data_IF_396709966655
#
_entry.id   IF_396709966655
#
_cell.length_a   1.000
_cell.length_b   1.000
_cell.length_c   1.000
_cell.angle_alpha   90.00
_cell.angle_beta   90.00
_cell.angle_gamma   90.00
#
_symmetry.space_group_name_H-M   'P 1'
#
loop_
_entity.id
_entity.type
_entity.pdbx_description
1 polymer ?
#
# COMPACT_ATOMS: atom_id res chain seq x y z
N UNK A 1 6.27 -15.32 0.22
CA UNK A 1 6.73 -13.84 -0.63
C UNK A 1 5.55 -13.08 -0.82
N UNK A 2 5.56 -11.54 -0.06
CA UNK A 2 4.35 -11.03 -0.83
C UNK A 2 3.93 -10.87 -1.90
N UNK A 3 2.68 -10.53 -2.46
CA UNK A 3 2.15 -10.10 -3.93
C UNK A 3 2.26 -8.45 -4.00
N UNK A 4 2.22 -8.43 -5.47
CA UNK A 4 2.26 -6.51 -5.40
C UNK A 4 1.61 -6.44 -7.00
N UNK A 5 1.01 -5.73 -6.99
CA UNK A 5 0.22 -4.92 -8.41
C UNK A 5 0.44 -3.38 -8.28
N UNK A 6 0.26 -3.25 -9.67
CA UNK A 6 0.29 -1.54 -10.35
C UNK A 6 -0.62 -1.14 -11.68
N UNK A 7 -1.18 -0.82 -11.44
CA UNK A 7 -1.67 -0.08 -12.63
C UNK A 7 -1.92 0.84 -12.95
N UNK A 8 -1.52 1.74 -13.78
CA UNK A 8 -1.10 2.92 -14.76
C UNK A 8 -2.56 3.39 -16.04
N UNK A 9 -2.45 4.15 -15.66
CA UNK A 9 -3.13 4.32 -17.30
C UNK A 9 -2.92 5.66 -17.73
N UNK A 10 -2.39 5.17 -18.80
CA UNK A 10 -1.90 6.30 -20.10
C UNK A 10 -3.05 6.94 -20.72
N UNK A 11 -2.59 8.36 -21.23
CA UNK A 11 -3.56 9.31 -22.16
C UNK A 11 -4.64 9.29 -21.89
N UNK A 12 -5.51 9.26 -20.66
CA UNK A 12 -6.48 9.76 -20.16
C UNK A 12 -7.55 8.18 -20.51
N UNK A 13 -6.91 7.40 -21.25
CA UNK A 13 -7.89 6.37 -21.39
C UNK A 13 -8.21 5.71 -19.37
N UNK A 14 -8.91 5.64 -19.62
CA UNK A 14 -10.44 4.97 -18.41
C UNK A 14 -10.17 3.55 -18.21
N UNK A 15 -8.94 3.12 -17.86
CA UNK A 15 -8.80 1.85 -17.27
C UNK A 15 -9.74 1.68 -16.20
N UNK A 16 -10.63 0.20 -16.18
CA UNK A 16 -11.31 0.30 -15.33
C UNK A 16 -10.70 0.01 -13.55
N UNK A 17 -9.84 0.94 -13.40
CA UNK A 17 -9.54 0.42 -11.77
C UNK A 17 -10.29 -0.24 -11.08
N UNK A 18 -11.62 -0.91 -11.27
CA UNK A 18 -12.69 -1.46 -10.45
C UNK A 18 -12.12 -2.90 -10.27
N UNK A 19 -11.38 -3.58 -10.80
CA UNK A 19 -10.98 -4.93 -11.05
C UNK A 19 -9.38 -4.70 -9.91
N UNK A 20 -9.44 -3.77 -9.25
CA UNK A 20 -7.65 -3.99 -8.35
C UNK A 20 -7.92 -5.07 -7.30
N UNK A 21 -9.07 -4.88 -6.91
CA UNK A 21 -9.05 -6.08 -5.81
C UNK A 21 -9.59 -7.89 -6.25
N UNK A 22 -9.79 -7.69 -7.34
CA UNK A 22 -10.19 -8.86 -8.13
C UNK A 22 -8.52 -9.35 -8.11
N UNK A 23 -7.94 -8.64 -9.10
CA UNK A 23 -6.52 -8.93 -9.49
C UNK A 23 -5.69 -9.78 -7.92
N UNK A 24 -5.64 -8.93 -7.16
CA UNK A 24 -4.95 -8.87 -5.72
C UNK A 24 -5.72 -10.17 -5.19
N UNK A 25 -7.01 -10.61 -5.07
CA UNK A 25 -7.78 -11.67 -4.97
C UNK A 25 -7.01 -13.08 -5.84
N UNK A 26 -6.69 -13.20 -6.97
CA UNK A 26 -5.87 -13.98 -7.83
C UNK A 26 -4.51 -14.28 -7.06
N UNK A 27 -3.83 -13.45 -6.49
CA UNK A 27 -2.35 -13.48 -5.89
C UNK A 27 -2.47 -13.45 -4.79
N UNK A 28 -3.65 -13.67 -4.04
CA UNK A 28 -4.14 -14.08 -2.70
C UNK A 28 -2.99 -15.23 -1.97
N UNK A 29 -3.04 -16.35 -2.66
CA UNK A 29 -2.00 -17.27 -1.89
C UNK A 29 -0.33 -16.80 -1.62
N UNK A 30 0.66 -15.65 -2.26
CA UNK A 30 1.40 -15.02 -2.35
C UNK A 30 1.64 -14.30 -0.82
N UNK A 31 0.31 -13.50 -0.23
CA UNK A 31 0.13 -12.66 0.98
C UNK A 31 -1.02 -13.14 1.75
N UNK A 32 -1.19 -14.29 2.47
CA UNK A 32 -2.72 -14.16 2.98
C UNK A 32 -2.91 -13.88 4.07
N UNK A 33 -2.21 -12.66 4.92
CA UNK A 33 -2.21 -12.29 5.58
C UNK A 33 -2.85 -10.74 6.01
N UNK A 34 -3.02 -10.04 5.10
CA UNK A 34 -3.08 -8.88 4.91
C UNK A 34 -3.22 -7.97 2.95
N UNK A 35 -3.66 -7.14 3.24
CA UNK A 35 -4.39 -6.82 1.74
C UNK A 35 -4.61 -4.76 1.74
N UNK A 36 -3.48 -4.41 0.90
CA UNK A 36 -4.06 -3.05 1.25
C UNK A 36 -3.74 -2.41 -0.44
N UNK A 37 -5.06 -1.56 -0.61
CA UNK A 37 -5.33 -0.64 -1.89
C UNK A 37 -4.71 0.78 -2.08
N UNK A 38 -4.44 1.40 -2.97
CA UNK A 38 -4.29 2.99 -2.85
C UNK A 38 -4.51 2.98 -4.51
N UNK A 39 -5.52 4.71 -4.56
CA UNK A 39 -5.75 4.94 -5.70
C UNK A 39 -5.27 6.35 -5.82
N UNK A 40 -4.56 6.72 -6.52
CA UNK A 40 -4.30 8.22 -7.66
C UNK A 40 -5.20 8.94 -8.12
N UNK A 41 -5.91 10.15 -8.21
CA UNK A 41 -6.79 10.47 -9.00
C UNK A 41 -5.36 11.11 -10.47
N UNK A 42 -6.67 11.90 -10.68
CA UNK A 42 -5.70 11.92 -12.82
C UNK A 42 -4.74 12.60 -12.19
N UNK A 43 -4.69 13.72 -11.82
CA UNK A 43 -3.85 14.71 -11.55
C UNK A 43 -2.79 14.09 -10.31
N UNK A 44 -2.79 13.37 -9.99
CA UNK A 44 -2.44 12.97 -8.69
C UNK A 44 -2.09 13.94 -7.30
N UNK A 45 -2.90 14.36 -7.50
CA UNK A 45 -3.48 15.56 -5.92
C UNK A 45 -4.25 14.96 -5.12
N UNK A 46 -5.08 13.88 -5.20
CA UNK A 46 -6.11 13.40 -3.97
C UNK A 46 -5.66 11.88 -3.96
N UNK A 47 -5.16 10.71 -3.17
CA UNK A 47 -5.50 9.63 -2.85
C UNK A 47 -6.55 8.85 -2.06
N UNK A 48 -6.70 7.67 -2.76
CA UNK A 48 -7.73 6.79 -1.82
C UNK A 48 -6.85 5.36 -1.46
N UNK A 49 -6.49 5.82 0.00
CA UNK A 49 -6.06 4.72 0.84
C UNK A 49 -7.69 3.09 0.97
N UNK A 50 -7.33 2.24 0.81
CA UNK A 50 -8.50 1.06 1.16
C UNK A 50 -7.78 0.30 1.65
N UNK A 51 -8.93 -0.92 2.49
CA UNK A 51 -8.65 -2.08 2.73
C UNK A 51 -9.37 -2.47 2.44
N UNK A 52 -8.84 -4.31 2.07
CA UNK A 52 -9.99 -5.39 1.75
C UNK A 52 -10.53 -6.36 2.47
N UNK A 53 -11.03 -7.55 2.24
CA UNK A 53 -11.29 -8.13 3.04
C UNK A 53 -10.24 -9.56 4.02
N UNK A 54 -9.63 -9.15 3.85
CA UNK A 54 -8.09 -9.78 4.20
C UNK A 54 -7.57 -9.19 5.18
N UNK A 55 -7.95 -7.73 5.29
CA UNK A 55 -7.20 -6.92 6.34
C UNK A 55 -7.26 -7.09 8.00
N UNK A 56 -6.50 -7.39 8.46
CA UNK A 56 -6.80 -7.61 10.11
C UNK A 56 -7.10 -6.21 10.86
N UNK A 57 -7.92 -6.43 11.35
CA UNK A 57 -8.74 -5.19 11.99
C UNK A 57 -7.76 -4.58 12.96
N UNK A 58 -6.26 -5.21 13.19
CA UNK A 58 -5.81 -4.18 14.32
C UNK A 58 -4.55 -3.61 13.18
N UNK A 59 -4.43 -3.80 11.79
CA UNK A 59 -4.30 -2.74 10.68
C UNK A 59 -5.44 -1.63 10.61
N UNK A 60 -6.68 -1.85 10.71
CA UNK A 60 -8.00 -0.68 10.48
C UNK A 60 -7.86 0.26 11.82
N UNK A 61 -7.53 -0.13 13.01
CA UNK A 61 -7.55 0.52 14.20
C UNK A 61 -6.13 1.35 14.26
N UNK A 62 -4.97 1.21 13.87
CA UNK A 62 -4.14 2.10 14.36
C UNK A 62 -3.98 3.38 13.47
N UNK A 63 -3.32 4.30 14.15
CA UNK A 63 -3.27 5.49 13.90
C UNK A 63 -1.92 6.26 12.61
N UNK A 64 -1.39 5.15 12.31
CA UNK A 64 -0.55 4.94 11.14
C UNK A 64 -1.59 5.86 9.61
N UNK A 65 -0.39 6.66 9.11
CA UNK A 65 -1.44 7.27 7.82
C UNK A 65 -1.56 7.19 7.02
N UNK A 66 -1.09 5.90 6.75
CA UNK A 66 -1.30 4.69 5.86
C UNK A 66 -2.24 3.49 6.20
N UNK A 67 -2.49 3.66 7.26
CA UNK A 67 -3.52 2.49 8.23
C UNK A 67 -4.93 3.10 6.90
N UNK A 68 -5.64 2.05 6.26
CA UNK A 68 -7.39 2.44 5.59
C UNK A 68 -8.32 2.69 6.83
N UNK A 69 -9.12 3.49 6.48
CA UNK A 69 -10.40 3.29 7.37
C UNK A 69 -11.54 3.32 6.39
N UNK A 70 -11.46 2.64 5.56
CA UNK A 70 -12.42 2.77 4.37
C UNK A 70 -12.43 1.52 3.64
N UNK A 71 -13.36 0.29 3.20
CA UNK A 71 -13.65 -0.56 2.89
C UNK A 71 -13.11 -0.45 1.49
N UNK A 72 -12.26 -1.04 0.60
CA UNK A 72 -11.91 -1.34 -0.97
C UNK A 72 -13.44 -1.27 -1.44
N UNK A 73 -14.08 -0.65 -2.10
CA UNK A 73 -15.21 -0.03 -3.60
C UNK A 73 -14.87 0.34 -4.79
N UNK A 74 -15.84 -0.53 -5.56
CA UNK A 74 -15.98 0.47 -6.99
C UNK A 74 -16.44 1.68 -6.98
N UNK A 75 -15.55 2.41 -8.07
CA UNK A 75 -15.83 3.86 -7.62
C UNK A 75 -15.53 4.36 -9.31
N UNK A 76 -16.84 4.89 -9.40
CA UNK A 76 -16.69 5.67 -11.14
C UNK A 76 -15.65 7.16 -11.06
N UNK A 77 -15.41 7.23 -9.61
CA UNK A 77 -14.13 8.21 -9.97
C UNK A 77 -12.81 7.89 -10.85
N UNK A 78 -12.38 8.94 -11.30
CA UNK A 78 -10.93 8.43 -12.11
C UNK A 78 -9.71 8.41 -11.68
N UNK A 79 -9.37 7.37 -11.38
CA UNK A 79 -8.34 6.99 -11.31
C UNK A 79 -7.32 7.01 -12.56
N UNK A 80 -5.88 7.50 -12.21
CA UNK A 80 -4.57 6.89 -13.23
C UNK A 80 -3.43 5.79 -12.95
N UNK A 81 -3.50 5.62 -11.16
CA UNK A 81 -2.73 4.96 -10.61
C UNK A 81 -3.69 4.27 -9.42
N UNK A 82 -3.00 2.91 -9.24
CA UNK A 82 -3.78 2.04 -8.70
C UNK A 82 -2.62 0.46 -8.13
N UNK A 83 -2.34 1.07 -6.81
CA UNK A 83 -1.33 0.07 -6.37
C UNK A 83 -2.23 -1.06 -5.08
N UNK A 84 -1.61 -1.84 -5.08
CA UNK A 84 -2.15 -3.02 -4.16
C UNK A 84 -0.89 -4.01 -4.09
N UNK A 85 -0.92 -4.22 -2.14
CA UNK A 85 -0.24 -5.16 -1.92
C UNK A 85 -1.08 -6.58 -1.33
N UNK A 86 -0.51 -8.16 -1.35
CA UNK A 86 -0.54 -8.62 -0.38
C UNK A 86 0.77 -9.22 0.71
N UNK A 87 0.25 -8.96 1.77
CA UNK A 87 1.56 -9.30 2.60
C UNK A 87 1.41 -10.97 3.22
N UNK A 88 2.77 -11.54 3.16
CA UNK A 88 3.15 -12.79 3.86
C UNK A 88 3.96 -12.14 5.15
N UNK A 89 3.01 -12.13 6.03
CA UNK A 89 3.92 -11.58 7.57
C UNK A 89 4.83 -12.60 8.17
N UNK A 90 6.25 -12.29 8.21
CA UNK A 90 6.85 -13.56 8.70
C UNK A 90 7.86 -12.98 9.68
N UNK A 91 8.47 -11.41 9.53
CA UNK A 91 9.39 -11.26 10.17
C UNK A 91 8.82 -10.00 11.44
N UNK A 92 7.85 -9.04 10.58
CA UNK A 92 7.31 -8.01 11.58
C UNK A 92 5.80 -8.44 11.26
N UNK A 93 5.26 -8.71 12.19
CA UNK A 93 3.60 -9.47 12.82
C UNK A 93 2.71 -7.88 12.72
N UNK A 94 3.41 -6.51 13.51
CA UNK A 94 2.84 -5.88 13.67
C UNK A 94 2.09 -5.13 12.66
N UNK A 95 0.80 -4.43 12.84
CA UNK A 95 0.54 -3.24 11.49
C UNK A 95 1.13 -2.43 10.69
N UNK A 96 2.39 -2.61 11.82
CA UNK A 96 3.12 -1.02 10.78
C UNK A 96 3.97 -2.08 9.68
N UNK A 97 4.08 -2.80 9.20
CA UNK A 97 4.37 -3.78 8.10
C UNK A 97 3.22 -3.64 6.99
N UNK A 98 2.16 -3.02 7.47
CA UNK A 98 0.86 -2.81 6.49
C UNK A 98 1.24 -1.91 5.42
N UNK A 99 0.99 -2.27 3.53
CA UNK A 99 1.48 -1.53 2.70
C UNK A 99 0.12 -1.74 1.42
N UNK A 100 -0.20 -0.59 0.81
CA UNK A 100 0.94 0.34 0.77
C UNK A 100 1.42 1.25 1.83
N UNK A 101 1.95 1.50 2.23
CA UNK A 101 3.00 2.60 3.15
C UNK A 101 3.32 4.00 2.68
N UNK A 102 3.44 5.05 3.05
CA UNK A 102 4.01 6.52 2.57
C UNK A 102 5.09 6.77 3.61
N UNK A 103 5.71 7.84 3.14
CA UNK A 103 6.63 8.92 4.16
C UNK A 103 5.65 9.43 4.96
N UNK A 104 6.38 10.54 6.17
CA UNK A 104 5.84 10.94 7.02
C UNK A 104 4.82 12.58 6.17
N UNK A 105 5.15 12.69 5.21
CA UNK A 105 4.78 13.80 4.27
C UNK A 105 3.53 13.10 3.58
N UNK A 106 3.36 11.90 3.44
CA UNK A 106 2.50 11.62 2.41
C UNK A 106 2.82 11.54 1.13
N UNK A 107 4.07 12.32 0.36
CA UNK A 107 4.31 12.37 -1.02
C UNK A 107 4.45 11.23 -1.65
N UNK A 108 5.31 10.17 -1.21
CA UNK A 108 5.77 8.90 -1.49
C UNK A 108 4.83 7.72 -0.95
N UNK A 109 4.81 7.04 -1.92
CA UNK A 109 4.05 5.83 -1.86
C UNK A 109 4.68 4.47 -2.20
N UNK A 110 4.73 3.61 -1.61
CA UNK A 110 5.82 2.41 -1.91
C UNK A 110 4.78 1.44 -1.60
N UNK A 111 4.93 0.11 -2.44
CA UNK A 111 4.41 -0.98 -2.59
C UNK A 111 5.90 -2.36 -2.56
N UNK A 112 6.23 -3.17 -1.61
CA UNK A 112 7.46 -3.12 -1.71
C UNK A 112 7.43 -4.88 -1.29
N UNK A 113 8.08 -5.72 -1.96
CA UNK A 113 8.34 -7.00 -1.64
C UNK A 113 9.74 -7.40 -1.69
N UNK A 114 10.77 -7.58 -0.48
CA UNK A 114 12.20 -7.80 -0.52
C UNK A 114 12.69 -6.97 0.27
N UNK A 115 13.56 -7.27 0.93
CA UNK A 115 14.64 -7.22 1.97
C UNK A 115 15.27 -5.56 1.48
N UNK A 116 15.85 -5.11 2.51
CA UNK A 116 16.55 -4.19 2.57
C UNK A 116 17.80 -4.90 3.49
N UNK A 117 19.10 -5.42 3.37
CA UNK A 117 19.82 -6.36 3.97
C UNK A 117 20.37 -4.98 4.97
N UNK A 118 20.88 -4.33 4.55
CA UNK A 118 21.69 -2.89 5.30
C UNK A 118 20.37 -1.64 6.03
N UNK A 119 19.42 -2.41 6.29
CA UNK A 119 18.59 -1.29 6.71
C UNK A 119 18.79 -0.59 8.21
N UNK A 120 19.99 -1.28 8.76
CA UNK A 120 20.48 -0.74 10.34
C UNK A 120 20.99 0.51 10.03
N UNK A 121 22.30 0.16 9.49
CA UNK A 121 23.20 1.27 8.71
C UNK A 121 22.55 2.42 8.23
N UNK A 122 21.81 1.93 7.06
CA UNK A 122 21.08 3.06 6.51
C UNK A 122 19.66 3.99 7.52
N UNK A 123 19.41 3.29 8.87
CA UNK A 123 18.56 3.79 9.55
C UNK A 123 19.18 4.99 10.12
N UNK A 124 20.60 4.45 10.79
CA UNK A 124 21.20 5.02 11.15
C UNK A 124 22.11 6.74 10.50
N UNK A 125 22.91 6.19 9.46
CA UNK A 125 22.58 7.23 8.40
C UNK A 125 21.58 8.44 8.23
N UNK A 126 20.04 8.21 8.07
CA UNK A 126 19.12 9.37 7.92
C UNK A 126 18.92 9.91 9.22
N UNK A 127 19.03 9.13 10.20
CA UNK A 127 19.09 9.73 11.58
C UNK A 127 19.73 10.73 11.68
N UNK A 128 21.09 10.43 11.34
CA UNK A 128 22.01 11.79 11.32
C UNK A 128 21.67 13.09 10.52
N UNK A 129 21.04 12.77 9.73
CA UNK A 129 20.33 13.94 8.77
C UNK A 129 19.20 14.38 9.28
N UNK A 130 18.98 13.82 10.05
CA UNK A 130 17.46 14.18 10.54
C UNK A 130 16.17 13.62 10.40
N UNK A 131 16.04 12.23 9.90
CA UNK A 131 14.91 11.52 9.68
C UNK A 131 14.23 10.96 10.74
N UNK A 132 13.33 10.68 11.14
CA UNK A 132 12.65 10.15 12.49
C UNK A 132 11.94 8.69 11.49
N UNK A 133 12.12 7.64 12.53
CA UNK A 133 11.44 6.23 12.56
C UNK A 133 10.57 6.09 13.14
N UNK A 134 9.07 5.55 12.97
CA UNK A 134 8.56 4.91 13.93
C UNK A 134 9.11 3.38 14.03
#
# INVERSE_FOLDING_TARGET
>A
MCGILAIVSFNNHRHNLSNLDEMARMIKHRGPDDEGFILFSTDLQDYKISYGNDTPQNVIDTQLKYSPKVKYQYTSEKFTVGLAHRRLSIIDLTPAGHQPMCDETERYWIVYNGEVYNYRELREDLKKIGYSFI
#
